data_IF_512578506007
#
_entry.id   IF_512578506007
#
_cell.length_a   1.000
_cell.length_b   1.000
_cell.length_c   1.000
_cell.angle_alpha   90.00
_cell.angle_beta   90.00
_cell.angle_gamma   90.00
#
_symmetry.space_group_name_H-M   'P 1'
#
loop_
_entity.id
_entity.type
_entity.pdbx_description
1 polymer ?
#
# COMPACT_ATOMS: atom_id res chain seq x y z
N UNK A 1 18.12 -14.78 -4.64
CA UNK A 1 19.38 -15.07 -3.42
C UNK A 1 19.88 -13.27 -3.26
N UNK A 2 19.51 -12.83 -2.36
CA UNK A 2 19.17 -11.08 -1.94
C UNK A 2 20.91 -11.66 -1.00
N UNK A 3 21.87 -11.01 -2.11
CA UNK A 3 23.39 -11.24 -1.25
C UNK A 3 23.18 -9.90 -0.36
N UNK A 4 23.56 -10.23 0.83
CA UNK A 4 23.95 -8.81 1.69
C UNK A 4 25.42 -8.60 1.19
N UNK A 5 25.73 -7.95 0.32
CA UNK A 5 27.28 -7.29 -0.11
C UNK A 5 27.52 -6.27 0.92
N UNK A 6 28.78 -5.95 0.92
CA UNK A 6 29.40 -5.55 1.64
C UNK A 6 29.23 -4.49 1.21
N UNK A 7 28.98 -2.80 2.47
CA UNK A 7 29.11 -1.29 1.85
C UNK A 7 30.32 -0.79 1.75
N UNK A 8 30.00 -0.45 0.47
CA UNK A 8 30.64 0.22 -0.09
C UNK A 8 30.45 1.81 -0.28
N UNK A 9 31.84 2.60 0.68
CA UNK A 9 31.83 3.75 0.97
C UNK A 9 31.45 5.06 0.07
N UNK A 10 31.01 4.46 -0.95
CA UNK A 10 30.96 5.93 -1.76
C UNK A 10 29.36 5.90 -2.75
N UNK A 11 27.93 5.41 -2.24
CA UNK A 11 27.26 5.48 -2.89
C UNK A 11 25.49 5.95 -2.40
N UNK A 12 25.25 7.05 -2.66
CA UNK A 12 23.99 7.44 -1.79
C UNK A 12 22.96 6.45 -1.76
N UNK A 13 22.96 5.00 -0.76
CA UNK A 13 22.36 4.45 -0.45
C UNK A 13 22.10 3.89 0.67
N UNK A 14 22.32 4.33 1.67
CA UNK A 14 21.84 4.27 3.10
C UNK A 14 20.12 4.63 3.08
N UNK A 15 19.50 5.29 2.72
CA UNK A 15 18.24 5.91 2.63
C UNK A 15 17.19 4.69 1.95
N UNK A 16 17.37 4.44 0.68
CA UNK A 16 16.34 3.23 0.44
C UNK A 16 16.43 2.07 1.34
N UNK A 17 17.33 1.06 1.88
CA UNK A 17 17.84 0.05 2.81
C UNK A 17 16.33 -0.24 3.76
N UNK A 18 16.28 1.19 4.24
CA UNK A 18 14.85 1.17 5.41
C UNK A 18 13.62 1.32 4.72
N UNK A 19 13.53 1.80 3.53
CA UNK A 19 12.10 1.74 3.14
C UNK A 19 11.86 0.57 2.44
N UNK A 20 12.96 -0.70 2.11
CA UNK A 20 12.14 -1.68 1.35
C UNK A 20 11.58 -2.91 2.84
N UNK A 21 12.38 -2.66 3.89
CA UNK A 21 11.74 -4.04 5.01
C UNK A 21 10.45 -3.03 5.63
N UNK A 22 10.39 -1.92 5.38
CA UNK A 22 8.90 -0.86 5.99
C UNK A 22 7.68 -2.08 5.31
N UNK A 23 7.98 -1.60 3.95
CA UNK A 23 6.73 -2.12 3.19
C UNK A 23 6.79 -3.73 3.13
N UNK A 24 7.83 -4.23 3.11
CA UNK A 24 7.74 -6.17 3.10
C UNK A 24 7.23 -5.79 4.55
N UNK A 25 7.48 -5.43 5.60
CA UNK A 25 7.12 -5.37 7.33
C UNK A 25 5.27 -5.05 7.29
N UNK A 26 4.71 -4.01 6.31
CA UNK A 26 3.26 -3.69 5.83
C UNK A 26 2.67 -4.98 5.19
N UNK A 27 3.08 -5.13 4.30
CA UNK A 27 3.17 -6.29 3.48
C UNK A 27 1.92 -7.94 3.90
N UNK A 28 3.32 -8.03 4.78
CA UNK A 28 3.61 -9.26 5.78
C UNK A 28 2.20 -9.18 7.26
N UNK A 29 2.00 -7.90 7.50
CA UNK A 29 0.79 -7.73 8.78
C UNK A 29 -0.47 -7.46 8.19
N UNK A 30 -0.73 -7.20 6.92
CA UNK A 30 -1.97 -7.18 6.66
C UNK A 30 -2.66 -8.47 5.33
N UNK A 31 -1.53 -8.97 5.08
CA UNK A 31 -1.81 -10.11 4.59
C UNK A 31 -1.91 -11.47 5.59
N UNK A 32 -1.15 -11.36 6.13
CA UNK A 32 -1.23 -12.78 7.61
C UNK A 32 -3.15 -12.76 8.38
N UNK A 33 -3.34 -11.39 8.70
CA UNK A 33 -4.30 -11.26 9.19
C UNK A 33 -5.68 -12.10 8.22
N UNK A 34 -5.62 -12.60 7.28
CA UNK A 34 -6.69 -13.56 6.01
C UNK A 34 -6.12 -15.12 6.24
N UNK A 35 -5.52 -15.27 6.90
CA UNK A 35 -5.10 -16.67 7.19
C UNK A 35 -5.64 -16.37 8.84
N UNK A 36 -5.53 -15.83 9.80
CA UNK A 36 -5.63 -15.77 11.11
C UNK A 36 -7.18 -15.43 11.03
N UNK A 37 -8.18 -14.92 10.69
CA UNK A 37 -9.44 -14.97 10.24
C UNK A 37 -9.79 -16.43 9.96
N UNK A 38 -9.13 -17.04 9.14
CA UNK A 38 -9.75 -18.28 8.31
C UNK A 38 -9.47 -19.47 9.52
N UNK A 39 -8.10 -19.10 10.56
CA UNK A 39 -7.83 -19.89 11.40
C UNK A 39 -9.12 -19.77 12.60
N UNK A 40 -9.63 -18.47 13.09
CA UNK A 40 -10.53 -18.67 14.13
C UNK A 40 -12.27 -18.85 13.48
N UNK A 41 -12.27 -18.93 12.34
CA UNK A 41 -13.48 -19.30 11.96
C UNK A 41 -13.61 -20.78 12.05
N UNK A 42 -12.45 -21.48 11.84
CA UNK A 42 -12.41 -22.91 12.24
C UNK A 42 -12.15 -23.23 13.61
N UNK A 43 -12.05 -22.34 14.29
CA UNK A 43 -11.56 -22.95 15.84
C UNK A 43 -12.77 -22.61 16.47
N UNK A 44 -14.03 -21.43 16.35
CA UNK A 44 -14.76 -21.20 16.95
C UNK A 44 -16.29 -20.61 16.32
N UNK A 45 -15.81 -21.17 15.36
CA UNK A 45 -17.12 -21.71 14.20
C UNK A 45 -18.36 -20.62 14.22
N UNK A 46 -19.31 -20.93 14.66
CA UNK A 46 -20.84 -20.27 14.78
C UNK A 46 -20.32 -18.88 15.87
N UNK A 47 -19.53 -18.78 16.77
CA UNK A 47 -19.83 -18.13 17.62
C UNK A 47 -18.62 -16.79 17.00
N UNK A 48 -17.69 -16.85 16.41
CA UNK A 48 -16.68 -16.01 15.17
C UNK A 48 -17.81 -15.54 14.57
N UNK A 49 -18.15 -16.25 13.42
CA UNK A 49 -19.03 -16.12 12.62
C UNK A 49 -20.56 -15.14 12.61
N UNK A 50 -21.10 -15.22 13.46
CA UNK A 50 -22.20 -14.48 13.83
C UNK A 50 -21.82 -13.47 14.64
N UNK A 51 -20.38 -13.58 15.30
CA UNK A 51 -19.89 -12.11 15.64
C UNK A 51 -19.28 -10.72 15.08
N UNK A 52 -19.66 -10.03 15.32
CA UNK A 52 -19.22 -8.27 14.77
C UNK A 52 -17.58 -8.67 14.17
N UNK A 53 -16.76 -9.28 15.27
CA UNK A 53 -15.19 -9.24 14.90
C UNK A 53 -14.64 -10.07 13.63
N UNK A 54 -15.64 -11.03 13.07
CA UNK A 54 -15.10 -11.65 12.01
C UNK A 54 -15.22 -10.48 10.75
N UNK A 55 -16.45 -9.41 10.90
CA UNK A 55 -15.76 -8.41 9.84
C UNK A 55 -14.07 -7.71 10.77
N UNK A 56 -14.54 -7.11 11.57
CA UNK A 56 -14.03 -6.31 12.22
C UNK A 56 -12.47 -6.52 13.05
N UNK A 57 -12.15 -7.83 12.86
CA UNK A 57 -10.68 -7.99 12.74
C UNK A 57 -9.92 -7.70 11.36
N UNK A 58 -10.75 -8.12 10.30
CA UNK A 58 -9.79 -8.11 8.82
C UNK A 58 -9.91 -6.11 8.40
N UNK A 59 -10.72 -5.78 8.34
CA UNK A 59 -11.17 -4.13 8.03
C UNK A 59 -10.39 -3.13 9.10
N UNK A 60 -10.31 -3.64 10.10
CA UNK A 60 -10.23 -2.20 11.31
C UNK A 60 -8.83 -1.80 10.82
N UNK A 61 -7.62 -2.34 10.88
CA UNK A 61 -6.75 -2.14 10.62
C UNK A 61 -6.23 -0.44 9.29
N UNK A 62 -7.13 -0.55 8.85
CA UNK A 62 -7.05 0.25 7.34
C UNK A 62 -8.08 1.42 7.90
N UNK A 63 -8.59 1.43 8.72
CA UNK A 63 -8.97 2.59 9.70
C UNK A 63 -8.20 3.02 10.65
N UNK A 64 -6.99 2.30 11.30
CA UNK A 64 -6.28 2.82 11.92
C UNK A 64 -5.12 3.32 10.85
N UNK A 65 -5.18 2.83 9.88
CA UNK A 65 -4.05 3.09 8.49
C UNK A 65 -4.12 4.53 8.37
N UNK A 66 -5.63 4.89 8.23
CA UNK A 66 -5.89 6.10 7.37
C UNK A 66 -5.95 6.95 8.59
N UNK A 67 -5.86 7.04 9.96
CA UNK A 67 -5.50 7.82 11.10
C UNK A 67 -3.85 8.18 11.09
N UNK A 68 -3.35 6.63 10.89
CA UNK A 68 -1.65 6.88 11.21
C UNK A 68 -1.08 8.03 9.90
N UNK A 69 -1.94 7.79 8.56
CA UNK A 69 -1.72 8.88 7.74
C UNK A 69 -1.68 9.87 7.82
N UNK A 70 -2.76 10.25 8.57
CA UNK A 70 -3.06 12.17 8.73
C UNK A 70 -2.36 12.39 9.91
N UNK A 71 -2.35 12.03 10.98
CA UNK A 71 -1.55 12.04 12.41
C UNK A 71 0.04 12.42 11.94
N UNK A 72 0.33 11.16 11.30
CA UNK A 72 2.26 11.21 11.21
C UNK A 72 2.58 11.86 10.03
N UNK A 73 1.35 11.80 8.98
CA UNK A 73 1.83 13.07 7.85
C UNK A 73 2.12 14.50 8.40
N UNK A 74 1.07 14.82 9.42
CA UNK A 74 1.02 16.37 9.90
C UNK A 74 2.27 16.42 10.63
N UNK A 75 2.70 15.37 11.67
CA UNK A 75 3.59 15.46 12.72
C UNK A 75 5.10 15.41 12.31
N UNK A 76 5.38 14.68 10.86
CA UNK A 76 6.49 14.61 10.54
C UNK A 76 6.67 15.88 9.50
N UNK A 77 5.67 17.04 9.02
CA UNK A 77 5.98 18.32 8.44
C UNK A 77 6.31 19.33 9.80
N UNK A 78 5.89 18.91 10.83
CA UNK A 78 6.00 20.20 11.78
C UNK A 78 7.06 19.71 12.92
N UNK A 79 7.15 18.40 13.07
CA UNK A 79 8.10 18.31 15.02
C UNK A 79 9.36 17.49 13.93
N UNK A 80 9.40 16.47 13.44
CA UNK A 80 10.45 15.42 12.65
C UNK A 80 10.20 14.11 12.09
N UNK A 81 11.03 14.03 10.73
CA UNK A 81 10.41 12.86 10.03
C UNK A 81 11.00 11.65 10.60
N UNK A 82 12.24 11.73 11.39
CA UNK A 82 12.85 10.61 11.51
C UNK A 82 12.28 10.27 13.32
N UNK A 83 11.66 11.46 14.07
CA UNK A 83 11.01 10.77 15.35
C UNK A 83 9.41 10.77 15.27
N UNK A 84 8.72 11.26 14.20
CA UNK A 84 7.85 10.23 13.98
C UNK A 84 7.74 9.05 13.26
N UNK A 85 8.93 8.61 11.98
CA UNK A 85 9.05 7.32 11.45
C UNK A 85 9.45 6.59 13.10
N UNK A 86 10.37 7.10 14.25
CA UNK A 86 10.82 6.02 14.93
C UNK A 86 9.41 5.67 15.83
N UNK A 87 7.99 7.04 16.13
CA UNK A 87 7.39 6.45 17.38
C UNK A 87 6.07 5.60 16.47
N UNK A 88 6.03 5.84 14.90
CA UNK A 88 4.78 4.71 14.64
C UNK A 88 5.69 2.93 14.47
N UNK A 89 7.03 2.86 14.35
CA UNK A 89 7.43 1.72 14.41
C UNK A 89 7.38 1.03 16.11
N UNK A 90 7.25 2.20 16.85
CA UNK A 90 6.98 1.43 18.22
C UNK A 90 5.70 1.33 18.41
N UNK A 91 4.81 1.82 17.97
CA UNK A 91 3.38 1.36 18.14
C UNK A 91 3.37 0.19 16.86
N UNK A 92 4.23 0.01 15.73
CA UNK A 92 3.35 -1.13 15.03
C UNK A 92 4.30 -2.31 16.10
N UNK A 93 5.83 -2.43 16.74
CA UNK A 93 6.08 -3.55 17.64
C UNK A 93 5.23 -3.91 18.91
N UNK A 94 4.91 -2.88 19.10
CA UNK A 94 3.82 -3.22 20.58
C UNK A 94 2.30 -3.21 20.33
N UNK A 95 2.04 -3.23 19.34
CA UNK A 95 0.19 -3.21 19.20
C UNK A 95 0.14 -5.14 18.27
N UNK A 96 1.28 -4.84 17.54
CA UNK A 96 1.63 -6.50 16.96
C UNK A 96 1.76 -7.31 17.88
N UNK A 97 2.28 -7.20 18.89
CA UNK A 97 2.66 -7.87 20.02
C UNK A 97 1.51 -8.38 21.14
N UNK A 98 1.17 -7.04 21.31
CA UNK A 98 -0.47 -7.45 21.88
C UNK A 98 -1.20 -8.16 20.93
N UNK A 99 -1.69 -7.69 19.58
CA UNK A 99 -1.97 -8.58 18.90
C UNK A 99 -2.39 -10.27 18.84
N UNK A 100 -0.98 -10.30 18.94
CA UNK A 100 -0.78 -11.74 18.96
C UNK A 100 -1.01 -12.70 20.37
N UNK A 101 -0.96 -11.64 21.28
CA UNK A 101 -1.22 -12.17 22.93
C UNK A 101 -2.55 -11.72 23.32
N UNK A 102 -3.29 -11.51 22.53
CA UNK A 102 -4.89 -11.17 22.43
C UNK A 102 -5.70 -12.40 23.74
N UNK A 103 -6.05 -11.90 24.55
CA UNK A 103 -6.80 -13.04 25.37
C UNK A 103 -7.18 -12.03 26.49
N UNK A 104 -8.96 -12.79 26.69
CA UNK A 104 -9.95 -11.96 27.99
C UNK A 104 -10.41 -12.95 28.77
N UNK A 105 -9.59 -13.02 29.77
CA UNK A 105 -10.27 -13.98 30.91
C UNK A 105 -10.89 -15.41 30.47
N UNK A 106 -10.38 -15.64 29.36
CA UNK A 106 -10.78 -17.62 28.54
C UNK A 106 -12.74 -17.04 28.01
N UNK A 107 -12.76 -16.10 27.59
CA UNK A 107 -13.78 -15.79 26.93
C UNK A 107 -13.85 -15.10 25.41
N UNK A 108 -14.32 -15.84 24.18
CA UNK A 108 -13.69 -15.82 23.02
C UNK A 108 -13.69 -14.18 22.56
N UNK A 109 -15.66 -13.91 22.47
CA UNK A 109 -15.99 -12.87 22.72
C UNK A 109 -15.08 -11.36 22.60
N UNK A 110 -14.89 -11.10 23.99
CA UNK A 110 -13.61 -10.39 25.01
C UNK A 110 -12.42 -10.46 24.20
N UNK A 111 -11.94 -11.82 23.83
CA UNK A 111 -10.67 -11.74 23.28
C UNK A 111 -10.66 -11.27 21.36
N UNK A 112 -11.74 -11.48 20.88
CA UNK A 112 -12.12 -10.97 19.90
C UNK A 112 -11.98 -9.33 19.83
N UNK A 113 -12.85 -8.83 20.44
CA UNK A 113 -12.80 -6.95 20.75
C UNK A 113 -11.40 -6.69 21.09
N UNK A 114 -10.40 -7.46 21.83
CA UNK A 114 -8.97 -6.69 22.10
C UNK A 114 -8.43 -7.18 21.36
N UNK A 115 -8.30 -8.19 20.57
CA UNK A 115 -7.42 -8.48 18.66
C UNK A 115 -8.13 -7.59 17.96
N UNK A 116 -9.55 -6.75 18.01
CA UNK A 116 -9.78 -5.73 16.76
C UNK A 116 -9.39 -4.47 17.44
N UNK A 117 -9.65 -4.11 18.90
CA UNK A 117 -8.78 -3.04 19.28
C UNK A 117 -7.21 -2.46 18.96
N UNK A 118 -6.23 -3.79 19.31
CA UNK A 118 -4.94 -3.62 18.73
C UNK A 118 -4.46 -3.63 17.35
N UNK A 119 -5.82 -3.93 16.72
CA UNK A 119 -5.34 -4.53 14.88
C UNK A 119 -6.05 -2.42 14.98
N UNK A 120 -6.70 -1.78 15.18
CA UNK A 120 -6.52 -0.27 14.69
C UNK A 120 -5.40 0.18 15.21
N UNK A 121 -4.78 0.38 16.51
CA UNK A 121 -3.42 0.72 16.61
C UNK A 121 -2.10 0.42 15.95
N UNK A 122 -2.05 -1.04 15.37
CA UNK A 122 -1.29 -1.68 14.08
C UNK A 122 -1.57 -0.73 13.17
N UNK A 123 -2.53 -0.61 12.57
CA UNK A 123 -2.77 0.33 11.45
C UNK A 123 -2.27 1.65 11.95
N UNK A 124 -2.67 2.52 13.06
CA UNK A 124 -2.22 3.43 13.26
C UNK A 124 -0.17 3.53 12.53
N UNK A 125 0.12 2.38 13.47
CA UNK A 125 1.52 2.29 12.79
C UNK A 125 2.02 1.95 11.93
N UNK A 126 1.22 1.32 10.79
CA UNK A 126 1.37 1.14 9.63
C UNK A 126 1.66 2.54 8.99
N UNK A 127 0.20 3.36 8.95
CA UNK A 127 0.06 4.80 8.45
C UNK A 127 1.00 5.34 8.74
N UNK A 128 1.56 5.70 9.61
CA UNK A 128 2.86 6.48 10.03
C UNK A 128 4.20 6.33 8.99
N UNK A 129 4.12 4.93 8.80
CA UNK A 129 5.50 4.80 7.71
C UNK A 129 5.19 5.18 5.94
N UNK A 130 3.96 5.41 5.98
CA UNK A 130 3.50 5.26 4.30
C UNK A 130 3.86 6.66 3.83
N UNK A 131 3.53 7.90 4.35
CA UNK A 131 3.92 9.59 3.76
C UNK A 131 5.52 9.58 3.23
N UNK A 132 5.83 9.36 4.31
CA UNK A 132 7.77 9.47 4.43
C UNK A 132 8.12 8.42 3.66
N UNK A 133 7.88 7.30 3.73
CA UNK A 133 8.50 6.00 2.78
C UNK A 133 8.34 6.55 1.32
N UNK A 134 7.39 6.90 1.00
CA UNK A 134 6.96 7.01 -0.55
C UNK A 134 7.58 7.92 -0.53
N UNK A 135 7.54 9.17 -0.31
CA UNK A 135 8.25 10.31 -0.71
C UNK A 135 9.42 9.94 -0.90
N UNK A 136 10.23 9.16 0.21
CA UNK A 136 11.63 9.11 -0.06
C UNK A 136 12.03 8.08 -1.26
N UNK A 137 11.24 7.28 -1.35
CA UNK A 137 11.60 6.36 -2.82
C UNK A 137 11.25 7.08 -4.00
N UNK A 138 10.71 8.47 -4.22
CA UNK A 138 10.00 9.05 -5.20
C UNK A 138 11.19 10.10 -5.50
N UNK A 139 11.54 10.20 -4.40
CA UNK A 139 13.09 11.32 -4.50
C UNK A 139 14.38 10.46 -4.66
N UNK A 140 14.52 9.66 -4.32
CA UNK A 140 15.85 8.97 -4.50
C UNK A 140 15.22 7.94 -6.21
N UNK A 141 14.73 7.81 -6.35
CA UNK A 141 14.43 7.00 -7.75
C UNK A 141 14.43 8.26 -8.82
N UNK A 142 14.16 9.75 -8.63
CA UNK A 142 14.24 10.82 -9.26
C UNK A 142 15.70 10.80 -10.05
N UNK A 143 16.65 10.32 -9.42
CA UNK A 143 18.17 10.60 -9.38
C UNK A 143 18.74 9.22 -9.99
N UNK A 144 18.18 8.14 -10.19
CA UNK A 144 18.11 7.23 -11.55
C UNK A 144 18.35 7.81 -12.61
N UNK A 145 19.04 6.67 -13.30
CA UNK A 145 18.87 6.75 -14.76
C UNK A 145 17.63 6.85 -15.42
N UNK A 146 17.49 7.72 -16.50
CA UNK A 146 16.30 8.47 -17.79
C UNK A 146 16.00 6.99 -17.88
N UNK A 147 14.64 6.95 -17.84
CA UNK A 147 14.00 5.68 -18.51
C UNK A 147 13.98 4.37 -17.75
N UNK A 148 14.44 4.56 -16.59
CA UNK A 148 14.66 3.13 -15.58
C UNK A 148 13.36 3.90 -14.45
N UNK A 149 13.31 5.25 -13.68
CA UNK A 149 13.16 5.53 -12.76
C UNK A 149 11.29 4.90 -12.06
N UNK A 150 10.51 4.56 -13.20
CA UNK A 150 9.07 4.28 -12.39
C UNK A 150 9.87 3.03 -12.03
N UNK A 151 10.37 1.62 -12.50
CA UNK A 151 11.20 0.20 -12.14
C UNK A 151 11.62 0.47 -10.78
N UNK A 152 12.13 1.59 -10.35
CA UNK A 152 12.96 1.72 -9.07
C UNK A 152 11.80 2.05 -8.04
N UNK A 153 11.03 3.20 -8.67
CA UNK A 153 9.84 3.51 -7.76
C UNK A 153 9.53 1.92 -7.38
N UNK A 154 8.63 1.66 -7.82
CA UNK A 154 7.65 0.15 -7.93
C UNK A 154 8.71 -0.91 -7.43
N UNK A 155 9.64 -0.81 -7.31
CA UNK A 155 10.78 -2.34 -6.90
C UNK A 155 11.07 -2.35 -5.15
N UNK A 156 11.18 -0.84 -5.01
CA UNK A 156 11.29 -0.40 -3.51
C UNK A 156 9.51 -0.09 -2.82
N UNK A 157 8.93 -0.21 -3.28
CA UNK A 157 7.15 0.24 -2.84
C UNK A 157 6.84 -1.35 -3.03
N UNK A 158 5.76 -1.20 -3.96
CA UNK A 158 4.84 -2.35 -4.13
C UNK A 158 5.51 -3.42 -4.14
N UNK A 159 6.49 -3.86 -4.89
CA UNK A 159 7.27 -5.29 -5.13
C UNK A 159 7.79 -6.13 -3.67
N UNK A 160 8.11 -4.76 -2.71
CA UNK A 160 8.73 -5.25 -1.23
C UNK A 160 7.24 -5.46 -0.26
N UNK A 161 6.48 -4.55 -0.36
CA UNK A 161 4.57 -5.24 -0.21
C UNK A 161 4.20 -6.48 -0.86
N UNK A 162 4.05 -6.65 -1.87
CA UNK A 162 4.09 -7.98 -2.46
C UNK A 162 4.69 -9.21 -2.14
N UNK A 163 6.38 -9.04 -1.48
CA UNK A 163 7.01 -9.94 -0.94
C UNK A 163 6.34 -10.25 0.45
N UNK A 164 6.21 -9.35 1.04
CA UNK A 164 5.52 -9.41 2.36
C UNK A 164 4.03 -10.00 2.43
N UNK A 165 3.25 -10.16 1.39
CA UNK A 165 2.37 -10.83 1.41
C UNK A 165 2.37 -11.82 0.93
N UNK A 166 3.21 -12.18 -0.07
CA UNK A 166 3.44 -13.78 0.21
C UNK A 166 4.16 -14.62 1.18
N UNK A 167 5.40 -13.52 1.90
CA UNK A 167 5.55 -14.60 3.36
C UNK A 167 4.51 -14.38 4.29
N UNK A 168 3.59 -13.40 4.28
CA UNK A 168 2.28 -13.18 5.19
C UNK A 168 1.43 -14.65 4.70
N UNK A 169 1.22 -14.74 3.66
CA UNK A 169 0.36 -16.08 3.19
C UNK A 169 1.55 -17.61 3.46
N UNK A 170 2.96 -17.37 3.06
CA UNK A 170 3.56 -18.22 3.31
C UNK A 170 3.96 -18.87 4.74
N UNK A 171 4.39 -18.29 5.71
CA UNK A 171 4.36 -17.98 7.60
C UNK A 171 3.14 -18.69 7.71
N UNK A 172 1.86 -19.10 7.70
CA UNK A 172 0.97 -19.62 8.08
C UNK A 172 1.08 -20.93 8.01
N UNK A 173 1.22 -21.37 6.34
CA UNK A 173 1.26 -22.14 6.24
C UNK A 173 1.99 -23.68 7.01
N UNK A 174 3.69 -22.91 7.17
CA UNK A 174 4.37 -23.26 7.66
C UNK A 174 3.96 -23.85 9.08
N UNK A 175 3.98 -22.67 9.74
CA UNK A 175 3.17 -22.96 11.21
C UNK A 175 1.83 -23.48 11.25
N UNK A 176 1.03 -23.80 10.84
CA UNK A 176 -0.07 -24.90 10.26
C UNK A 176 0.55 -26.50 10.07
N UNK A 177 1.39 -26.68 9.24
CA UNK A 177 1.95 -27.79 8.85
C UNK A 177 3.08 -28.75 10.60
N UNK A 178 3.85 -27.64 10.98
CA UNK A 178 4.66 -27.82 12.03
C UNK A 178 3.56 -28.21 12.90
N UNK A 179 2.10 -27.71 13.41
CA UNK A 179 1.09 -27.35 14.46
C UNK A 179 0.57 -29.09 14.06
N UNK A 180 1.14 -29.36 12.76
CA UNK A 180 0.27 -30.86 12.07
C UNK A 180 -1.37 -30.31 11.60
N UNK A 181 -1.57 -29.31 11.32
CA UNK A 181 -3.05 -29.11 11.58
C UNK A 181 -3.73 -28.78 12.91
N UNK A 182 -3.12 -29.70 13.81
CA UNK A 182 -4.08 -29.03 15.20
C UNK A 182 -3.40 -27.80 16.01
N UNK A 183 -4.04 -27.12 17.15
CA UNK A 183 -4.04 -26.36 18.26
C UNK A 183 -3.90 -24.92 17.04
N UNK A 184 -5.15 -24.92 16.89
CA UNK A 184 -5.86 -23.60 15.95
C UNK A 184 -5.32 -22.29 16.42
N UNK A 185 -4.93 -22.64 18.32
CA UNK A 185 -4.56 -21.24 18.79
C UNK A 185 -3.27 -20.81 18.42
N UNK A 186 -2.61 -22.00 18.56
CA UNK A 186 -0.92 -21.80 18.47
C UNK A 186 -0.50 -21.14 17.02
N UNK A 187 -1.63 -21.74 15.41
CA UNK A 187 -1.12 -21.04 14.72
C UNK A 187 -1.05 -19.45 14.64
N UNK A 188 -2.74 -19.35 14.75
CA UNK A 188 -2.64 -17.95 14.62
C UNK A 188 -1.75 -16.93 15.15
N UNK A 189 -1.58 -17.31 16.47
CA UNK A 189 -0.79 -16.47 17.21
C UNK A 189 0.75 -16.57 16.92
N UNK A 190 1.17 -17.32 17.08
CA UNK A 190 2.34 -17.66 16.34
C UNK A 190 2.38 -16.95 14.88
N UNK A 191 1.66 -16.70 14.32
CA UNK A 191 1.82 -16.41 12.50
C UNK A 191 1.65 -14.73 13.41
N UNK A 192 0.71 -14.01 13.68
CA UNK A 192 0.79 -13.08 14.30
C UNK A 192 1.92 -12.27 14.58
N UNK A 193 2.79 -13.08 15.75
CA UNK A 193 3.75 -12.77 16.70
C UNK A 193 5.40 -12.77 15.78
N UNK A 194 5.12 -13.43 14.88
CA UNK A 194 6.33 -13.68 13.88
C UNK A 194 6.41 -12.25 12.88
N UNK A 195 5.29 -11.89 13.20
CA UNK A 195 5.11 -10.20 12.42
C UNK A 195 5.84 -8.89 13.22
N UNK A 196 6.19 -9.53 14.50
CA UNK A 196 6.90 -8.67 15.42
C UNK A 196 8.26 -8.54 15.24
N UNK A 197 8.79 -9.75 14.46
CA UNK A 197 10.11 -9.60 14.17
C UNK A 197 10.69 -8.84 12.79
N UNK A 198 10.14 -7.89 11.80
CA UNK A 198 10.02 -7.32 11.31
C UNK A 198 10.01 -6.07 11.33
N UNK A 199 8.98 -5.14 12.21
CA UNK A 199 9.44 -4.46 12.69
C UNK A 199 10.62 -4.02 13.38
N UNK A 200 10.92 -5.23 14.85
CA UNK A 200 11.73 -5.03 15.40
C UNK A 200 13.42 -4.35 14.74
N UNK A 201 13.82 -5.13 13.75
CA UNK A 201 14.82 -5.23 12.72
C UNK A 201 14.88 -3.82 12.52
N UNK A 202 13.61 -3.27 11.94
CA UNK A 202 13.26 -1.93 11.23
C UNK A 202 13.88 -0.94 12.55
N UNK A 203 13.38 -1.13 13.52
CA UNK A 203 13.69 -0.11 15.12
C UNK A 203 15.23 -0.13 14.89
N UNK A 204 15.78 -1.16 15.21
CA UNK A 204 17.77 -1.59 14.80
C UNK A 204 18.51 -0.36 14.15
N UNK A 205 17.36 -0.52 13.24
CA UNK A 205 18.25 0.26 11.50
C UNK A 205 18.16 1.46 11.91
N UNK A 206 16.71 1.83 12.47
CA UNK A 206 16.61 3.68 12.80
C UNK A 206 16.90 4.45 13.74
N UNK A 207 17.99 3.40 14.61
CA UNK A 207 18.63 4.01 15.95
C UNK A 207 20.09 4.70 15.51
N UNK A 208 20.22 4.83 14.11
CA UNK A 208 21.65 5.56 13.35
C UNK A 208 20.78 6.36 12.70
N UNK A 209 19.80 6.71 12.07
CA UNK A 209 18.99 7.56 10.99
C UNK A 209 19.17 8.92 11.46
N UNK A 210 19.80 9.56 10.83
CA UNK A 210 20.08 10.90 10.99
C UNK A 210 18.79 12.33 9.78
N UNK A 211 18.46 12.92 9.91
CA UNK A 211 17.22 13.85 9.35
C UNK A 211 17.86 13.87 7.83
N UNK A 212 17.19 13.61 6.94
CA UNK A 212 17.53 13.71 5.34
C UNK A 212 17.68 15.56 5.62
N UNK A 213 18.92 15.83 4.82
CA UNK A 213 18.98 17.09 4.76
C UNK A 213 18.01 17.79 3.01
N UNK A 214 17.41 16.88 2.00
CA UNK A 214 16.56 17.67 1.59
C UNK A 214 15.37 17.65 2.25
N UNK A 215 15.36 17.58 3.41
CA UNK A 215 13.80 17.88 4.16
C UNK A 215 14.35 19.65 4.84
N UNK A 216 15.27 19.58 5.26
CA UNK A 216 15.97 21.12 5.48
C UNK A 216 16.10 22.34 4.47
N UNK A 217 15.97 22.04 2.97
CA UNK A 217 16.54 22.57 2.38
C UNK A 217 14.75 22.73 1.20
N UNK A 218 14.02 22.04 1.16
CA UNK A 218 13.00 22.14 0.26
C UNK A 218 11.30 22.36 1.26
N UNK A 219 11.70 22.56 2.31
CA UNK A 219 10.24 22.31 3.06
C UNK A 219 9.42 23.30 3.07
N UNK A 220 8.27 23.74 2.80
CA UNK A 220 7.85 24.74 2.96
C UNK A 220 7.01 24.82 4.16
N UNK A 221 7.89 25.29 5.09
CA UNK A 221 8.45 25.30 6.58
C UNK A 221 6.93 26.08 7.57
N UNK A 222 6.85 27.43 6.54
CA UNK A 222 6.11 28.25 7.29
C UNK A 222 4.56 28.68 6.73
N UNK A 223 4.12 28.85 4.94
CA UNK A 223 3.25 29.20 4.52
C UNK A 223 2.70 28.65 3.68
N UNK A 224 2.34 27.33 3.65
CA UNK A 224 2.01 26.63 2.72
C UNK A 224 0.44 27.18 2.02
N UNK A 225 0.19 27.52 0.67
CA UNK A 225 -0.53 28.39 0.66
C UNK A 225 -1.88 27.02 -0.01
N UNK A 226 -2.47 26.51 0.92
CA UNK A 226 -3.27 25.58 0.88
C UNK A 226 -4.60 25.78 -0.11
N UNK A 227 -5.30 26.83 -0.24
CA UNK A 227 -6.07 27.12 -1.04
C UNK A 227 -5.32 27.05 -2.65
N UNK A 228 -4.68 27.61 -2.77
CA UNK A 228 -4.28 27.78 -4.12
C UNK A 228 -3.86 26.35 -4.55
N UNK A 229 -3.09 25.66 -3.77
CA UNK A 229 -2.67 24.32 -4.17
C UNK A 229 -4.00 23.23 -4.51
N UNK A 230 -5.11 23.45 -3.52
CA UNK A 230 -6.33 22.80 -3.45
C UNK A 230 -7.17 22.79 -4.92
N UNK A 231 -6.85 24.61 -5.37
CA UNK A 231 -7.61 24.64 -6.41
C UNK A 231 -6.86 24.09 -7.65
N UNK A 232 -5.66 24.20 -8.03
CA UNK A 232 -4.42 23.50 -8.85
C UNK A 232 -4.72 22.22 -9.45
N UNK A 233 -5.06 21.49 -7.64
CA UNK A 233 -4.78 20.05 -7.75
C UNK A 233 -5.95 19.23 -8.21
N UNK A 234 -7.00 19.90 -7.23
CA UNK A 234 -8.08 19.23 -6.68
C UNK A 234 -8.83 18.31 -8.27
N UNK A 235 -8.64 18.29 -9.21
CA UNK A 235 -9.23 17.53 -9.83
C UNK A 235 -8.25 16.13 -10.41
N UNK A 236 -7.18 16.38 -10.63
CA UNK A 236 -6.11 15.45 -10.44
C UNK A 236 -5.97 14.42 -9.02
N UNK A 237 -5.95 14.96 -8.25
CA UNK A 237 -6.01 14.31 -6.76
C UNK A 237 -7.49 13.40 -6.75
N UNK A 238 -8.06 14.20 -6.98
CA UNK A 238 -9.69 13.50 -7.50
C UNK A 238 -9.64 12.28 -7.99
N UNK A 239 -9.51 12.25 -9.25
CA UNK A 239 -9.40 11.15 -10.12
C UNK A 239 -8.08 10.16 -9.63
N UNK A 240 -6.92 10.72 -9.11
CA UNK A 240 -6.01 9.19 -8.71
C UNK A 240 -6.65 8.77 -7.19
N UNK A 241 -7.15 9.57 -6.07
CA UNK A 241 -7.48 9.03 -4.81
C UNK A 241 -8.61 8.27 -5.46
N UNK A 242 -9.85 8.37 -6.31
CA UNK A 242 -10.87 7.81 -6.78
C UNK A 242 -10.00 6.35 -7.63
N UNK A 243 -9.46 6.68 -8.06
CA UNK A 243 -9.06 5.10 -8.99
C UNK A 243 -8.30 4.41 -7.79
N UNK A 244 -7.44 4.64 -6.75
CA UNK A 244 -7.06 4.28 -5.21
C UNK A 244 -7.85 3.43 -4.39
N UNK A 245 -9.39 4.42 -4.58
CA UNK A 245 -10.23 3.91 -3.49
C UNK A 245 -10.83 2.91 -4.84
N UNK A 246 -11.13 2.51 -5.73
CA UNK A 246 -11.66 1.79 -6.59
C UNK A 246 -10.96 0.03 -6.46
N UNK A 247 -9.74 0.53 -6.58
CA UNK A 247 -9.06 -0.50 -6.63
C UNK A 247 -8.58 -1.08 -5.43
N UNK A 248 -8.47 -0.29 -4.18
CA UNK A 248 -8.19 -1.10 -2.93
C UNK A 248 -9.52 -1.76 -2.38
N UNK A 249 -10.66 -0.94 -2.98
CA UNK A 249 -12.35 -1.88 -2.87
C UNK A 249 -12.03 -2.98 -2.65
N UNK A 250 -11.53 -3.78 -3.68
CA UNK A 250 -11.30 -5.08 -4.45
C UNK A 250 -9.92 -5.69 -3.92
N UNK A 251 -9.08 -4.94 -4.19
CA UNK A 251 -7.17 -5.81 -3.89
C UNK A 251 -7.68 -6.67 -2.37
N UNK A 252 -7.42 -5.20 -1.79
CA UNK A 252 -7.02 -5.90 0.01
C UNK A 252 -8.37 -7.05 0.04
N UNK A 253 -9.61 -6.71 -0.40
CA UNK A 253 -10.95 -7.69 -0.16
C UNK A 253 -10.29 -9.34 -0.41
N UNK A 254 -10.07 -9.40 -1.58
CA UNK A 254 -9.24 -10.57 -2.38
C UNK A 254 -8.36 -11.01 -2.00
N UNK A 255 -7.21 -10.48 -1.38
CA UNK A 255 -6.12 -10.61 -0.49
C UNK A 255 -6.77 -11.63 0.68
N UNK A 256 -7.10 -10.35 2.08
CA UNK A 256 -7.79 -10.79 2.93
C UNK A 256 -8.51 -11.96 2.71
N UNK A 257 -9.39 -12.62 1.82
CA UNK A 257 -10.39 -13.27 1.86
C UNK A 257 -9.99 -14.50 0.89
N UNK A 258 -8.52 -14.54 0.52
CA UNK A 258 -8.44 -15.62 -0.72
C UNK A 258 -8.38 -16.92 0.35
N UNK A 259 -7.77 -16.98 1.45
CA UNK A 259 -8.09 -18.00 2.19
C UNK A 259 -9.10 -18.72 2.36
N UNK A 260 -9.88 -17.68 3.11
CA UNK A 260 -11.64 -18.50 3.14
C UNK A 260 -12.35 -18.76 1.81
N UNK A 261 -11.84 -17.72 0.49
CA UNK A 261 -12.71 -18.39 -0.74
C UNK A 261 -12.04 -20.02 -1.12
N UNK A 262 -10.62 -20.24 -0.80
CA UNK A 262 -10.26 -21.67 -0.92
C UNK A 262 -10.77 -22.49 0.08
N UNK A 263 -11.46 -22.33 1.67
CA UNK A 263 -11.39 -23.17 2.53
C UNK A 263 -13.19 -23.30 1.83
N UNK A 264 -14.06 -22.69 1.14
CA UNK A 264 -14.98 -22.88 0.92
C UNK A 264 -15.57 -23.81 -0.53
N UNK A 265 -14.27 -24.00 -0.69
CA UNK A 265 -14.26 -24.97 -2.66
C UNK A 265 -14.03 -26.15 -1.62
N UNK A 266 -13.17 -26.29 -0.55
CA UNK A 266 -12.80 -27.51 -0.03
C UNK A 266 -13.91 -28.27 0.99
N UNK A 267 -14.39 -27.44 2.03
CA UNK A 267 -15.45 -27.62 2.61
C UNK A 267 -14.66 -27.20 4.64
N UNK A 268 -15.66 -27.27 5.58
CA UNK A 268 -14.93 -26.92 6.78
C UNK A 268 -14.08 -27.98 7.06
N UNK A 269 -13.92 -29.10 6.67
CA UNK A 269 -12.84 -30.09 7.13
C UNK A 269 -11.70 -30.16 6.84
N UNK A 270 -11.06 -29.02 5.85
CA UNK A 270 -10.01 -29.58 4.97
C UNK A 270 -9.06 -29.20 5.92
N UNK A 271 -7.69 -30.01 5.38
CA UNK A 271 -6.61 -29.29 6.53
C UNK A 271 -6.50 -28.12 6.04
N UNK A 272 -5.81 -27.28 7.14
CA UNK A 272 -5.39 -25.73 7.02
C UNK A 272 -3.77 -26.17 6.09
N UNK A 273 -3.07 -26.73 6.00
CA UNK A 273 -1.86 -26.97 5.26
C UNK A 273 -2.31 -26.67 3.70
N UNK A 274 -3.49 -27.57 3.67
CA UNK A 274 -3.78 -27.62 1.93
C UNK A 274 -4.51 -26.15 1.84
N UNK A 275 -5.84 -25.76 2.73
CA UNK A 275 -6.21 -24.23 2.24
C UNK A 275 -5.02 -23.03 2.07
N UNK A 276 -3.80 -23.38 3.26
CA UNK A 276 -2.81 -22.20 3.12
C UNK A 276 -1.92 -22.46 2.08
N UNK A 277 -1.62 -23.80 2.08
CA UNK A 277 -0.80 -24.00 0.44
C UNK A 277 -1.25 -23.05 -0.42
N UNK A 278 -2.66 -23.46 -0.73
CA UNK A 278 -2.85 -23.08 -2.36
C UNK A 278 -3.10 -21.33 -1.98
N UNK A 279 -3.24 -21.13 -0.91
CA UNK A 279 -3.30 -19.36 -0.52
C UNK A 279 -1.83 -19.05 -0.76
N UNK A 280 -0.97 -19.64 -0.38
CA UNK A 280 0.61 -19.16 -0.65
C UNK A 280 0.86 -19.26 -2.37
N UNK A 281 0.25 -20.30 -3.02
CA UNK A 281 0.34 -20.30 -4.59
C UNK A 281 -0.69 -19.30 -5.29
N UNK A 282 -1.52 -18.49 -4.57
CA UNK A 282 -2.30 -17.52 -5.26
C UNK A 282 -1.45 -16.05 -5.08
N UNK A 283 -0.64 -16.16 -3.51
CA UNK A 283 -0.42 -14.97 -3.46
C UNK A 283 1.00 -15.01 -3.97
N UNK A 284 2.34 -15.91 -4.46
CA UNK A 284 2.93 -16.27 -5.02
C UNK A 284 2.69 -15.48 -6.66
N UNK A 285 1.70 -15.41 -7.48
CA UNK A 285 1.41 -14.72 -8.58
C UNK A 285 1.68 -12.86 -8.36
N UNK A 286 1.54 -12.21 -7.15
CA UNK A 286 1.65 -10.95 -7.12
C UNK A 286 3.04 -10.67 -7.15
N UNK A 287 4.09 -11.50 -7.34
CA UNK A 287 5.60 -11.01 -7.62
C UNK A 287 5.63 -11.06 -8.93
N UNK A 288 5.29 -12.07 -9.93
CA UNK A 288 5.97 -11.83 -11.53
C UNK A 288 4.78 -10.71 -11.77
N UNK A 289 3.20 -10.31 -11.11
CA UNK A 289 2.88 -9.21 -11.41
C UNK A 289 3.50 -8.25 -11.91
N UNK A 290 4.02 -7.70 -10.28
CA UNK A 290 4.56 -6.55 -9.67
C UNK A 290 5.87 -6.57 -10.44
N UNK A 291 6.48 -7.23 -10.86
CA UNK A 291 8.00 -7.52 -11.18
C UNK A 291 7.80 -7.38 -12.86
N UNK A 292 7.39 -7.55 -13.34
CA UNK A 292 6.44 -7.36 -15.03
C UNK A 292 6.22 -6.36 -15.15
N UNK A 293 5.56 -5.91 -14.17
CA UNK A 293 4.39 -4.38 -14.10
C UNK A 293 5.56 -3.37 -13.66
N UNK A 294 6.60 -3.62 -13.38
CA UNK A 294 7.72 -2.43 -13.28
C UNK A 294 8.55 -2.03 -14.14
N UNK A 295 8.73 -3.19 -15.29
CA UNK A 295 9.39 -3.01 -16.39
C UNK A 295 8.51 -2.46 -17.11
N UNK A 296 6.81 -2.40 -17.34
CA UNK A 296 6.31 -2.71 -18.52
C UNK A 296 6.01 -1.03 -18.24
N UNK A 297 6.10 -0.47 -17.07
CA UNK A 297 5.53 1.08 -16.43
C UNK A 297 6.82 2.11 -17.12
N UNK A 298 8.13 1.77 -17.10
CA UNK A 298 9.12 2.40 -17.91
C UNK A 298 8.35 2.31 -19.57
N UNK A 299 8.65 1.31 -19.95
CA UNK A 299 8.15 1.08 -21.33
C UNK A 299 7.14 1.97 -21.37
N UNK A 300 5.92 1.83 -21.17
CA UNK A 300 4.16 2.36 -21.58
C UNK A 300 4.35 3.29 -20.66
N UNK A 301 4.75 3.87 -19.59
CA UNK A 301 4.34 4.85 -19.16
C UNK A 301 3.28 4.32 -17.98
N UNK A 302 3.20 4.98 -16.58
CA UNK A 302 2.64 4.55 -15.66
C UNK A 302 1.07 4.75 -15.91
N UNK A 303 0.56 5.90 -16.78
CA UNK A 303 -1.05 5.96 -17.30
C UNK A 303 -1.87 4.80 -17.61
N UNK A 304 -0.45 4.23 -18.64
CA UNK A 304 -0.91 3.26 -20.00
C UNK A 304 -0.85 1.90 -19.41
N UNK A 305 0.30 1.36 -18.71
CA UNK A 305 0.25 0.52 -17.72
C UNK A 305 -1.05 -0.09 -16.74
N UNK A 306 -1.20 1.01 -16.04
CA UNK A 306 -2.16 0.56 -14.92
C UNK A 306 -3.66 0.48 -15.93
N UNK A 307 -3.72 1.32 -17.02
CA UNK A 307 -5.00 1.10 -17.76
C UNK A 307 -5.19 -0.41 -18.14
N UNK A 308 -3.86 -0.85 -19.36
CA UNK A 308 -3.96 -2.14 -19.27
C UNK A 308 -3.97 -3.45 -18.29
N UNK A 309 -3.30 -3.31 -17.27
CA UNK A 309 -3.70 -4.46 -16.44
C UNK A 309 -5.25 -4.25 -15.53
N UNK A 310 -5.76 -3.28 -15.53
CA UNK A 310 -7.11 -3.37 -14.79
C UNK A 310 -7.83 -3.95 -15.76
N UNK A 311 -7.48 -3.33 -17.00
CA UNK A 311 -8.93 -3.82 -18.57
C UNK A 311 -8.35 -5.26 -18.83
N UNK A 312 -6.85 -5.80 -18.27
CA UNK A 312 -7.10 -7.82 -18.40
C UNK A 312 -7.79 -8.05 -17.27
N UNK A 313 -7.03 -7.41 -15.95
CA UNK A 313 -7.68 -7.72 -15.07
C UNK A 313 -9.28 -7.77 -14.98
N UNK A 314 -10.07 -7.00 -15.34
CA UNK A 314 -11.61 -7.35 -15.43
C UNK A 314 -12.16 -8.31 -16.88
N UNK A 315 -11.19 -8.64 -17.71
CA UNK A 315 -11.47 -9.72 -19.03
C UNK A 315 -11.48 -11.05 -18.31
N UNK A 316 -10.00 -11.02 -17.59
CA UNK A 316 -9.72 -12.14 -16.95
C UNK A 316 -10.95 -12.60 -15.77
N UNK A 317 -11.21 -11.26 -14.80
CA UNK A 317 -12.44 -11.45 -13.43
C UNK A 317 -13.70 -11.81 -14.12
N UNK A 318 -14.10 -11.33 -14.96
CA UNK A 318 -15.93 -11.53 -15.71
C UNK A 318 -15.84 -12.99 -16.47
N UNK A 319 -14.70 -13.72 -17.50
CA UNK A 319 -14.40 -15.35 -17.56
C UNK A 319 -14.20 -15.89 -16.21
N UNK A 320 -13.72 -15.95 -15.02
CA UNK A 320 -13.45 -16.44 -13.88
C UNK A 320 -15.16 -16.62 -13.15
N UNK A 321 -15.39 -15.25 -13.36
CA UNK A 321 -17.06 -15.37 -12.96
C UNK A 321 -18.12 -16.23 -13.42
N UNK A 322 -18.01 -15.98 -14.81
CA UNK A 322 -18.84 -17.04 -15.92
C UNK A 322 -18.58 -18.33 -15.88
N UNK A 323 -17.60 -18.54 -15.73
CA UNK A 323 -17.40 -20.74 -15.18
C UNK A 323 -16.57 -20.82 -14.21
N UNK A 324 -17.04 -20.33 -13.29
CA UNK A 324 -16.97 -20.56 -11.98
C UNK A 324 -17.23 -21.89 -11.76
N UNK A 325 -18.94 -22.09 -11.81
CA UNK A 325 -19.09 -23.65 -11.94
C UNK A 325 -18.18 -24.34 -12.09
N UNK A 326 -17.57 -24.71 -13.55
CA UNK A 326 -16.50 -25.64 -13.91
C UNK A 326 -15.92 -25.70 -13.38
N UNK A 327 -14.77 -24.28 -13.01
CA UNK A 327 -13.24 -24.47 -12.07
C UNK A 327 -13.36 -24.95 -10.95
N UNK A 328 -14.47 -24.02 -10.51
CA UNK A 328 -14.44 -24.66 -8.87
C UNK A 328 -14.23 -26.31 -8.40
N UNK A 329 -14.61 -27.22 -9.39
CA UNK A 329 -14.38 -28.51 -9.39
C UNK A 329 -12.58 -28.97 -9.35
N UNK A 330 -12.12 -27.78 -9.66
CA UNK A 330 -10.91 -28.28 -9.93
C UNK A 330 -9.86 -27.05 -9.37
N UNK A 331 -9.29 -27.42 -8.20
CA UNK A 331 -8.83 -26.13 -8.04
C UNK A 331 -7.70 -25.41 -7.86
N UNK A 332 -6.95 -26.54 -8.48
CA UNK A 332 -5.73 -26.21 -9.03
C UNK A 332 -5.88 -24.77 -10.54
N UNK A 333 -6.66 -25.28 -11.13
CA UNK A 333 -7.05 -24.67 -12.22
C UNK A 333 -7.58 -22.67 -11.82
N UNK A 334 -8.61 -23.06 -10.81
CA UNK A 334 -9.18 -22.39 -9.54
C UNK A 334 -7.68 -20.65 -9.22
N UNK A 335 -7.34 -21.67 -8.43
CA UNK A 335 -5.94 -21.02 -7.84
C UNK A 335 -5.05 -20.15 -8.72
N UNK A 336 -5.14 -21.15 -9.88
CA UNK A 336 -3.80 -20.31 -11.05
C UNK A 336 -4.80 -19.27 -11.89
N UNK A 337 -5.86 -19.12 -12.29
CA UNK A 337 -6.59 -18.54 -13.18
C UNK A 337 -7.37 -16.79 -11.81
N UNK A 338 -6.96 -17.13 -10.60
CA UNK A 338 -7.11 -16.36 -9.31
C UNK A 338 -5.85 -15.44 -9.26
N UNK A 339 -5.01 -16.59 -9.05
CA UNK A 339 -3.59 -15.67 -8.94
C UNK A 339 -3.19 -15.11 -10.65
N UNK A 340 -3.53 -15.49 -11.88
CA UNK A 340 -3.51 -14.50 -12.99
C UNK A 340 -4.20 -13.26 -12.93
N UNK A 341 -5.44 -12.97 -12.24
CA UNK A 341 -6.24 -12.53 -12.10
C UNK A 341 -5.49 -11.37 -11.07
N UNK A 342 -4.83 -11.83 -9.61
CA UNK A 342 -4.37 -11.04 -8.68
C UNK A 342 -2.61 -9.90 -9.63
N UNK A 343 -2.14 -10.93 -10.21
CA UNK A 343 -1.11 -10.72 -10.79
C UNK A 343 -0.99 -10.04 -11.46
N UNK A 344 -2.23 -9.82 -12.68
CA UNK A 344 -2.95 -8.43 -13.41
C UNK A 344 -2.89 -7.05 -12.95
N UNK A 345 -4.01 -7.31 -11.40
CA UNK A 345 -3.79 -6.00 -10.85
C UNK A 345 -2.45 -5.50 -9.99
N UNK A 346 -1.63 -6.28 -9.78
CA UNK A 346 -0.11 -5.43 -9.44
C UNK A 346 0.52 -5.28 -10.73
N UNK A 347 0.39 -5.41 -11.81
CA UNK A 347 1.32 -4.98 -13.19
C UNK A 347 0.66 -4.22 -13.78
N UNK A 348 -1.08 -3.64 -13.17
CA UNK A 348 -1.28 -2.35 -13.60
C UNK A 348 -1.48 -1.45 -12.14
N UNK A 349 -2.56 -1.57 -11.76
CA UNK A 349 -3.03 -0.32 -10.43
C UNK A 349 -2.11 -0.29 -9.36
N UNK A 350 -1.97 -1.82 -8.61
CA UNK A 350 -0.87 -1.66 -7.76
C UNK A 350 0.29 -1.07 -7.98
N UNK A 351 1.51 -1.47 -8.99
CA UNK A 351 2.58 -0.77 -9.40
C UNK A 351 2.40 0.87 -9.18
N UNK A 352 1.42 0.89 -10.26
CA UNK A 352 1.51 2.92 -10.77
C UNK A 352 0.42 3.81 -10.44
N UNK A 353 -0.68 3.01 -9.20
CA UNK A 353 -1.29 4.28 -8.46
C UNK A 353 -0.56 5.05 -7.43
N UNK A 354 0.35 4.65 -6.72
CA UNK A 354 1.49 4.91 -6.05
C UNK A 354 2.42 5.95 -6.94
N UNK A 355 3.26 5.75 -7.89
CA UNK A 355 3.67 6.08 -8.75
C UNK A 355 2.83 7.38 -9.46
N UNK A 356 2.02 7.02 -10.09
CA UNK A 356 1.26 8.07 -10.13
C UNK A 356 0.89 9.30 -9.11
N UNK A 357 0.60 9.04 -7.64
CA UNK A 357 0.12 10.06 -6.94
C UNK A 357 1.74 10.48 -6.54
N UNK A 358 2.92 10.16 -6.93
CA UNK A 358 4.00 10.46 -6.63
C UNK A 358 4.71 11.54 -8.00
N UNK A 359 4.43 10.89 -8.92
CA UNK A 359 4.49 11.91 -10.08
C UNK A 359 3.80 13.63 -10.57
N UNK A 360 2.24 13.06 -9.95
CA UNK A 360 1.79 14.28 -10.74
C UNK A 360 1.45 15.27 -9.69
N UNK A 361 2.19 15.11 -8.58
CA UNK A 361 2.14 16.57 -8.06
C UNK A 361 3.62 17.39 -7.52
N UNK A 362 3.86 18.55 -7.51
CA UNK A 362 4.83 18.80 -7.03
C UNK A 362 5.81 18.81 -6.15
N UNK A 363 7.01 18.42 -6.03
CA UNK A 363 8.08 17.85 -4.86
C UNK A 363 7.40 19.13 -3.17
N UNK A 364 7.41 20.18 -3.83
CA UNK A 364 6.91 20.98 -2.36
C UNK A 364 5.34 20.48 -1.51
N UNK A 365 4.73 19.83 -2.76
CA UNK A 365 3.44 19.56 -1.91
C UNK A 365 3.19 18.09 -1.92
N UNK A 366 3.52 17.39 -2.49
CA UNK A 366 4.27 15.98 -2.84
C UNK A 366 3.61 14.55 -1.42
N UNK A 367 4.34 15.12 -0.60
CA UNK A 367 3.90 14.67 0.61
C UNK A 367 2.36 14.79 1.31
N UNK A 368 1.74 15.42 1.24
CA UNK A 368 0.22 15.72 1.25
C UNK A 368 -0.47 15.65 0.54
N UNK A 369 -0.36 15.46 -1.06
CA UNK A 369 -0.96 15.06 -2.13
C UNK A 369 -0.96 13.71 -2.26
N UNK A 370 0.19 13.06 -1.82
CA UNK A 370 0.23 11.32 -1.76
C UNK A 370 -0.62 10.81 -0.49
N UNK A 371 -0.83 11.65 0.71
CA UNK A 371 -1.13 11.58 1.97
C UNK A 371 -2.31 11.05 1.75
N UNK A 372 -3.14 12.56 1.43
CA UNK A 372 -4.25 12.39 0.77
C UNK A 372 -5.29 11.44 -0.28
N UNK A 373 -4.11 11.24 -1.04
CA UNK A 373 -5.09 9.63 -2.19
C UNK A 373 -4.45 8.57 -1.58
N UNK A 374 -3.41 8.17 -0.55
CA UNK A 374 -2.89 7.23 0.15
C UNK A 374 -4.59 6.75 0.79
N UNK A 375 -4.73 8.13 1.45
CA UNK A 375 -5.52 7.58 3.11
C UNK A 375 -7.14 7.02 2.04
N UNK A 376 -7.34 7.88 0.91
CA UNK A 376 -8.32 7.60 0.18
C UNK A 376 -8.69 6.24 -0.07
N UNK A 377 -7.65 5.66 -0.56
CA UNK A 377 -7.11 4.48 -1.23
C UNK A 377 -7.37 3.40 0.06
N UNK A 378 -7.05 3.56 1.65
CA UNK A 378 -6.98 3.08 2.51
C UNK A 378 -8.60 2.94 3.15
N UNK A 379 -9.04 3.67 2.74
CA UNK A 379 -10.68 3.82 3.04
C UNK A 379 -11.40 3.21 2.30
N UNK A 380 -11.01 2.99 0.85
CA UNK A 380 -11.50 2.11 -0.28
C UNK A 380 -11.35 0.52 0.15
N UNK A 381 -9.62 0.47 0.54
CA UNK A 381 -9.61 -1.05 1.47
C UNK A 381 -10.21 -1.21 2.72
N UNK A 382 -10.75 -0.46 3.79
CA UNK A 382 -12.02 -0.83 5.08
C UNK A 382 -13.03 -0.94 4.24
N UNK A 383 -13.84 -0.31 3.21
CA UNK A 383 -15.22 -0.58 3.23
C UNK A 383 -14.91 -1.80 2.01
N UNK A 384 -14.38 -1.84 1.30
CA UNK A 384 -14.08 -2.95 0.64
C UNK A 384 -14.49 -4.77 1.50
N UNK A 385 -13.12 -4.56 2.09
CA UNK A 385 -12.84 -5.71 3.26
C UNK A 385 -14.68 -6.20 4.20
N UNK A 386 -15.21 -4.82 4.43
CA UNK A 386 -16.17 -4.57 5.16
C UNK A 386 -17.41 -5.47 4.83
N UNK A 387 -17.83 -4.58 3.24
CA UNK A 387 -18.84 -5.33 2.33
C UNK A 387 -18.59 -5.95 1.55
N UNK A 388 -17.61 -6.54 1.44
CA UNK A 388 -17.51 -7.61 0.98
C UNK A 388 -18.23 -9.30 1.31
N UNK A 389 -18.39 -9.63 2.70
CA UNK A 389 -19.07 -10.55 3.21
C UNK A 389 -20.79 -10.63 3.02
N UNK A 390 -21.24 -9.07 2.45
CA UNK A 390 -22.08 -8.68 2.00
C UNK A 390 -22.63 -9.06 0.48
N UNK A 391 -21.45 -8.52 0.06
CA UNK A 391 -21.31 -8.85 -1.93
C UNK A 391 -21.89 -10.50 -1.93
N UNK A 392 -21.24 -11.33 -0.97
CA UNK A 392 -21.07 -12.92 -1.21
C UNK A 392 -22.86 -13.40 -0.43
N UNK A 393 -23.06 -12.65 0.52
CA UNK A 393 -23.82 -13.58 0.73
C UNK A 393 -25.25 -12.77 -0.23
N UNK A 394 -25.07 -11.69 -0.42
CA UNK A 394 -25.93 -11.32 -1.99
C UNK A 394 -26.35 -12.63 -3.41
N UNK A 395 -25.47 -13.19 -3.09
CA UNK A 395 -25.60 -14.41 -4.23
C UNK A 395 -26.96 -15.18 -4.60
N UNK A 396 -26.90 -15.60 -2.66
CA UNK A 396 -28.16 -16.59 -2.72
C UNK A 396 -28.25 -17.81 -2.89
N UNK A 397 -27.50 -18.50 -3.71
CA UNK A 397 -26.43 -19.82 -3.97
C UNK A 397 -25.17 -19.99 -3.69
N UNK A 398 -24.53 -20.96 -3.51
CA UNK A 398 -23.20 -21.35 -3.57
C UNK A 398 -22.23 -20.85 -4.08
N UNK A 399 -22.65 -20.75 -5.96
CA UNK A 399 -21.96 -20.60 -6.87
C UNK A 399 -22.06 -19.07 -6.59
N UNK A 400 -23.20 -18.66 -6.26
CA UNK A 400 -23.60 -17.21 -7.09
C UNK A 400 -22.98 -16.28 -6.01
N UNK A 401 -22.65 -16.51 -4.61
CA UNK A 401 -22.12 -15.96 -3.23
C UNK A 401 -20.34 -15.89 -4.16
N UNK A 402 -19.81 -17.01 -4.83
CA UNK A 402 -18.59 -16.74 -5.03
C UNK A 402 -18.13 -16.14 -6.26
N UNK A 403 -19.54 -15.63 -7.18
CA UNK A 403 -19.21 -15.10 -8.51
C UNK A 403 -19.13 -13.62 -8.37
N UNK A 404 -20.28 -12.86 -7.00
CA UNK A 404 -20.74 -11.92 -7.47
C UNK A 404 -19.54 -10.87 -6.80
N UNK A 405 -18.61 -11.29 -5.78
CA UNK A 405 -17.36 -10.64 -5.54
C UNK A 405 -16.53 -10.29 -7.21
N UNK A 406 -16.33 -10.99 -8.38
CA UNK A 406 -15.86 -11.16 -9.19
C UNK A 406 -16.56 -9.88 -10.14
N UNK A 407 -17.50 -10.41 -10.65
CA UNK A 407 -18.77 -9.57 -11.12
C UNK A 407 -18.45 -7.91 -10.97
N UNK A 408 -18.59 -7.58 -9.15
CA UNK A 408 -18.46 -6.16 -8.83
C UNK A 408 -16.81 -5.96 -9.41
N UNK A 409 -15.79 -6.69 -9.00
CA UNK A 409 -14.54 -6.06 -9.36
C UNK A 409 -14.36 -5.85 -10.60
N UNK A 410 -14.64 -6.72 -11.42
CA UNK A 410 -14.33 -6.78 -12.40
C UNK A 410 -15.15 -5.22 -13.48
N UNK A 411 -16.39 -4.77 -12.92
CA UNK A 411 -16.66 -3.59 -13.15
C UNK A 411 -16.36 -2.39 -12.68
N UNK A 412 -15.58 -2.19 -11.46
CA UNK A 412 -14.80 -1.05 -11.11
C UNK A 412 -13.24 -1.69 -12.06
N UNK A 413 -12.68 -2.14 -12.47
CA UNK A 413 -11.61 -2.42 -13.17
C UNK A 413 -12.17 -1.43 -14.26
N UNK A 414 -12.95 -1.80 -15.31
CA UNK A 414 -13.58 -0.98 -16.26
C UNK A 414 -13.67 0.50 -15.82
N UNK A 415 -14.56 0.79 -14.70
CA UNK A 415 -14.64 2.09 -14.45
C UNK A 415 -13.08 3.03 -14.24
N UNK A 416 -12.03 2.56 -13.56
CA UNK A 416 -11.09 2.98 -13.18
C UNK A 416 -10.66 2.63 -14.65
N UNK A 417 -10.48 2.05 -15.43
CA UNK A 417 -9.74 2.16 -17.07
C UNK A 417 -9.89 3.48 -17.44
N UNK A 418 -11.47 3.96 -17.47
CA UNK A 418 -12.09 4.54 -18.09
C UNK A 418 -11.60 6.23 -16.96
N UNK A 419 -11.69 6.17 -15.78
CA UNK A 419 -11.14 7.04 -15.06
C UNK A 419 -9.81 7.47 -15.49
N UNK A 420 -8.52 6.55 -15.49
CA UNK A 420 -7.10 6.92 -16.23
C UNK A 420 -7.51 7.00 -17.37
N UNK A 421 -7.54 6.41 -18.18
CA UNK A 421 -7.44 7.19 -19.75
C UNK A 421 -8.33 8.49 -20.15
N UNK A 422 -9.35 9.09 -19.52
CA UNK A 422 -10.06 10.22 -19.95
C UNK A 422 -9.19 11.34 -18.70
N UNK A 423 -8.98 10.98 -17.55
CA UNK A 423 -8.75 12.45 -16.40
C UNK A 423 -7.30 12.29 -16.43
N UNK A 424 -6.86 11.43 -16.02
CA UNK A 424 -5.14 11.35 -15.58
C UNK A 424 -4.18 11.51 -17.13
N UNK A 425 -3.22 12.87 -16.67
CA UNK A 425 -2.54 13.01 -17.78
C UNK A 425 -1.62 12.49 -18.09
N UNK A 426 -1.11 12.97 -19.48
CA UNK A 426 0.21 11.75 -19.69
C UNK A 426 1.86 11.97 -18.46
N UNK A 427 1.62 11.11 -17.87
CA UNK A 427 3.37 10.37 -17.06
C UNK A 427 3.81 10.34 -17.41
N UNK A 428 5.24 10.91 -17.65
CA UNK A 428 6.24 10.73 -18.17
C UNK A 428 7.47 10.66 -17.19
N UNK A 429 8.86 10.36 -17.81
CA UNK A 429 10.16 10.23 -16.80
C UNK A 429 10.61 11.47 -16.54
N UNK A 430 10.08 12.81 -16.49
CA UNK A 430 10.21 14.14 -16.28
C UNK A 430 9.39 14.71 -15.97
N UNK A 431 8.15 14.64 -15.52
CA UNK A 431 7.09 15.19 -15.40
C UNK A 431 7.17 15.56 -13.88
N UNK A 432 7.92 15.12 -12.89
CA UNK A 432 8.21 15.81 -11.73
C UNK A 432 8.86 17.59 -11.84
N UNK A 433 9.91 17.76 -12.83
CA UNK A 433 10.84 19.04 -12.64
C UNK A 433 9.61 19.58 -13.59
N UNK A 434 8.93 19.34 -14.66
CA UNK A 434 8.11 20.51 -15.68
C UNK A 434 6.91 20.76 -14.68
N UNK A 435 6.27 19.50 -13.77
CA UNK A 435 5.33 19.65 -12.91
C UNK A 435 5.90 20.97 -11.58
N UNK A 436 6.90 20.79 -11.09
CA UNK A 436 7.57 21.53 -10.41
C UNK A 436 7.62 23.00 -10.60
N UNK A 437 7.85 23.33 -12.11
CA UNK A 437 8.27 24.68 -13.09
C UNK A 437 6.97 25.30 -13.14
N UNK A 438 5.92 23.86 -13.95
CA UNK A 438 4.41 24.63 -14.11
C UNK A 438 3.98 25.04 -12.14
N UNK A 439 3.95 24.84 -11.61
CA UNK A 439 3.12 24.94 -10.21
C UNK A 439 3.92 26.17 -9.31
N UNK A 440 5.29 26.45 -9.83
CA UNK A 440 6.32 27.70 -9.62
C UNK A 440 5.36 28.75 -10.21
N UNK A 441 5.54 28.99 -11.59
CA UNK A 441 4.82 29.71 -12.47
C UNK A 441 3.11 30.41 -12.01
N UNK A 442 2.72 29.17 -11.60
CA UNK A 442 0.80 29.42 -11.27
C UNK A 442 0.65 30.08 -9.85
N UNK A 443 1.87 29.96 -9.05
CA UNK A 443 2.00 30.74 -7.88
C UNK A 443 2.34 32.34 -8.17
N UNK A 444 3.68 32.51 -9.27
CA UNK A 444 3.68 33.76 -9.07
C UNK A 444 2.64 34.69 -9.60
N UNK A 445 1.74 33.97 -10.39
CA UNK A 445 0.94 34.30 -11.32
C UNK A 445 -0.32 35.07 -10.69
N UNK A 446 -0.26 34.34 -8.95
CA UNK A 446 -0.99 34.75 -8.47
C UNK A 446 -0.33 35.26 -6.73
N UNK A 447 0.59 36.26 -7.23
CA UNK A 447 1.22 37.42 -6.21
C UNK A 447 1.71 35.85 -5.03
N UNK A 448 2.37 34.92 -4.79
CA UNK A 448 2.54 34.26 -3.98
C UNK A 448 3.93 34.20 -4.24
N UNK A 449 5.15 34.63 -2.97
CA UNK A 449 6.68 34.42 -3.03
C UNK A 449 7.05 33.51 -3.23
N UNK A 450 7.50 32.84 -4.78
CA UNK A 450 8.27 31.56 -4.73
C UNK A 450 9.68 31.63 -3.86
N UNK A 451 10.48 32.75 -3.60
CA UNK A 451 11.10 32.78 -3.00
C UNK A 451 11.38 32.19 -1.87
N UNK A 452 10.58 32.14 -0.99
CA UNK A 452 9.90 30.49 -0.24
C UNK A 452 10.12 29.15 -0.65
N UNK A 453 10.45 29.03 -1.90
CA UNK A 453 10.19 27.41 -2.26
C UNK A 453 11.86 26.98 -2.84
N UNK A 454 12.33 26.40 -1.56
CA UNK A 454 13.60 26.27 -1.60
C UNK A 454 14.60 27.03 -1.54
N UNK A 455 16.04 26.88 -0.85
CA UNK A 455 17.38 27.79 -0.75
C UNK A 455 16.93 29.36 -1.75
N UNK A 456 17.67 30.26 -1.30
CA UNK A 456 18.45 31.58 -1.50
C UNK A 456 19.54 31.07 -1.42
N UNK A 457 20.37 31.29 -2.79
CA UNK A 457 21.38 31.22 -2.83
C UNK A 457 22.48 31.90 -1.86
N UNK A 458 23.26 31.20 -1.17
CA UNK A 458 23.87 31.42 -0.76
C UNK A 458 25.40 32.19 -1.05
N UNK A 459 24.88 34.12 -1.87
CA UNK A 459 25.60 34.71 -2.76
C UNK A 459 25.59 35.64 -3.18
N UNK A 460 23.97 35.82 -3.59
CA UNK A 460 23.03 36.85 -4.14
C UNK A 460 23.01 38.30 -3.33
N UNK A 461 23.74 38.87 -2.75
CA UNK A 461 23.40 39.85 -2.08
C UNK A 461 22.27 40.48 -2.91
N UNK A 462 21.23 41.11 -2.45
CA UNK A 462 20.51 42.36 -2.94
C UNK A 462 21.35 43.53 -3.09
N UNK A 463 21.40 43.94 -4.04
CA UNK A 463 21.61 45.56 -3.71
C UNK A 463 22.79 45.98 -4.54
N UNK A 464 23.26 46.10 -6.04
CA UNK A 464 23.63 47.33 -6.64
C UNK A 464 22.98 47.49 -8.15
N UNK A 465 22.10 48.59 -7.65
CA UNK A 465 21.67 49.22 -8.66
C UNK A 465 22.98 50.02 -9.33
N UNK A 466 23.29 49.78 -10.26
CA UNK A 466 24.69 50.50 -11.22
C UNK A 466 23.77 51.35 -12.14
N UNK A 467 24.28 52.36 -11.81
CA UNK A 467 22.90 53.49 -12.85
C UNK A 467 24.15 53.73 -13.75
N UNK A 468 23.52 53.78 -14.84
CA UNK A 468 24.07 53.91 -16.57
C UNK A 468 23.85 55.32 -16.31
N UNK A 469 24.62 56.20 -16.22
CA UNK A 469 24.98 57.56 -16.58
C UNK A 469 26.35 58.31 -16.07
N UNK A 470 27.52 57.87 -16.51
CA UNK A 470 28.30 59.37 -17.37
C UNK A 470 29.50 58.52 -17.30
N UNK A 471 30.04 58.99 -18.89
CA UNK A 471 31.10 59.10 -19.01
C UNK A 471 31.40 59.58 -20.26
N UNK A 472 30.65 60.89 -21.20
CA UNK A 472 31.36 61.22 -22.44
C UNK A 472 32.58 61.70 -21.65
N UNK A 473 33.97 61.28 -22.17
CA UNK A 473 34.90 62.57 -22.98
C UNK A 473 36.17 61.76 -22.84
#
# INVERSE_FOLDING_TARGET
MFGFGKKSENSAEPHSDNADLVYFSDGYINNVIGSVNTTLKFQYKDVYINSNAFKYVADIAFAGTVVGQLVFGFLADHWSRTNTLMVSTVILIIFTALAAGSYWHGEPVGMFNMLTAWRFFVGIGIGGEYPAGSVGCAESSSQMKKGTRNRWFILFTNSMIDFGFVIGAFVPYVVAAACHNGHLSTIWRTSLGIGVVFPLVLFIMRLGLKEPEEFTHNSMRHQTPYWLVLRYYWFRLLCVSLVWFLYNFSSYAFGIYSSSILSGIYGEDAPLTTVFGWNTVVNMFYLPGTLIGAFVSDWLGPRYTLALGVTLQAIVGFIMAGVYDKISNHIAAFAVVFGIFQALGELGPGNNIGLLAAKTSATGVRGRYYGIAAATGKIGAFVGTWVFPYIQKAGGNDTESAQYPFWVSSSLCILSAAIVLICIPHVGQDTIAIEDQKFREYLQEHGWDTAQLGVKQPGVEEGAVVNDKAVEQ
#
